data_IF_037857620278
#
_entry.id   IF_037857620278
#
_cell.length_a   1.000
_cell.length_b   1.000
_cell.length_c   1.000
_cell.angle_alpha   90.00
_cell.angle_beta   90.00
_cell.angle_gamma   90.00
#
_symmetry.space_group_name_H-M   'P 1'
#
loop_
_entity.id
_entity.type
_entity.pdbx_description
1 polymer ?
#
# COMPACT_ATOMS: atom_id res chain seq x y z
N UNK A 1 6.07 11.80 -21.78
CA UNK A 1 7.09 11.18 -21.31
C UNK A 1 7.36 12.59 -20.41
N UNK A 2 7.93 13.80 -20.69
CA UNK A 2 8.42 14.78 -19.76
C UNK A 2 7.32 15.43 -18.81
N UNK A 3 6.06 14.74 -18.49
CA UNK A 3 5.31 15.09 -17.34
C UNK A 3 5.43 13.45 -16.33
N UNK A 4 5.21 12.55 -16.79
CA UNK A 4 6.00 11.58 -16.77
C UNK A 4 7.09 11.65 -15.73
N UNK A 5 8.17 11.56 -15.97
CA UNK A 5 9.31 11.83 -15.90
C UNK A 5 9.19 12.85 -14.63
N UNK A 6 9.04 13.99 -14.44
CA UNK A 6 8.77 15.00 -13.65
C UNK A 6 8.15 14.57 -12.66
N UNK A 7 7.03 14.16 -12.89
CA UNK A 7 5.85 13.51 -11.83
C UNK A 7 6.77 12.62 -10.63
N UNK A 8 7.55 11.89 -11.54
CA UNK A 8 8.08 10.64 -10.60
C UNK A 8 9.47 11.16 -9.95
N UNK A 9 10.41 12.19 -10.47
CA UNK A 9 11.34 13.05 -10.14
C UNK A 9 10.96 14.03 -8.95
N UNK A 10 9.97 14.29 -8.64
CA UNK A 10 9.36 15.35 -7.60
C UNK A 10 8.72 14.73 -6.82
N UNK A 11 8.56 13.04 -6.66
CA UNK A 11 7.89 12.52 -6.02
C UNK A 11 8.72 11.24 -5.69
N UNK A 12 9.95 11.56 -6.18
CA UNK A 12 11.08 10.04 -5.42
C UNK A 12 11.43 10.16 -4.15
N UNK A 13 11.39 11.15 -3.67
CA UNK A 13 12.00 11.47 -2.09
C UNK A 13 11.26 10.54 -1.31
N UNK A 14 9.55 10.66 -2.01
CA UNK A 14 8.64 10.01 -0.88
C UNK A 14 8.64 9.11 -1.46
N UNK A 15 8.47 8.32 -2.41
CA UNK A 15 8.55 7.22 -2.83
C UNK A 15 9.68 6.33 -2.18
N UNK A 16 10.39 7.22 -2.67
CA UNK A 16 11.82 6.19 -1.90
C UNK A 16 11.78 6.09 -0.12
N UNK A 17 11.36 7.35 0.22
CA UNK A 17 11.18 6.96 2.21
C UNK A 17 9.86 6.23 2.30
N UNK A 18 8.87 5.96 1.33
CA UNK A 18 7.42 5.01 1.56
C UNK A 18 8.01 3.59 1.17
N UNK A 19 8.80 3.02 0.62
CA UNK A 19 9.47 2.08 -0.11
C UNK A 19 10.11 1.57 1.45
N UNK A 20 11.22 2.34 1.65
CA UNK A 20 11.86 1.72 2.92
C UNK A 20 11.12 2.11 4.07
N UNK A 21 10.33 2.69 4.35
CA UNK A 21 9.05 2.49 5.56
C UNK A 21 8.55 1.39 5.59
N UNK A 22 7.80 0.60 3.92
CA UNK A 22 7.12 -0.82 4.14
C UNK A 22 8.44 -1.55 4.11
N UNK A 23 9.52 -1.60 3.47
CA UNK A 23 10.84 -2.54 3.72
C UNK A 23 11.26 -3.30 5.11
N UNK A 24 10.91 -1.97 6.04
CA UNK A 24 11.38 -1.87 7.40
C UNK A 24 10.55 -2.44 8.37
N UNK A 25 8.86 -1.95 8.31
CA UNK A 25 7.77 -2.34 8.73
C UNK A 25 7.72 -3.98 8.15
N UNK A 26 7.22 -4.43 7.49
CA UNK A 26 7.42 -5.66 7.09
C UNK A 26 8.49 -6.78 7.62
N UNK A 27 10.05 -6.15 7.27
CA UNK A 27 10.69 -7.45 8.43
C UNK A 27 10.43 -6.97 9.84
N UNK A 28 9.77 -5.80 10.49
CA UNK A 28 9.18 -5.57 11.98
C UNK A 28 8.51 -6.93 12.25
N UNK A 29 7.01 -6.58 11.59
CA UNK A 29 6.74 -6.88 11.85
C UNK A 29 6.66 -9.02 11.92
N UNK A 30 7.45 -9.36 10.81
CA UNK A 30 7.98 -10.64 11.05
C UNK A 30 8.87 -10.71 12.06
N UNK A 31 9.46 -10.23 12.12
CA UNK A 31 10.21 -10.53 13.56
C UNK A 31 9.79 -10.39 15.01
N UNK A 32 8.63 -9.81 14.84
CA UNK A 32 7.46 -10.23 15.92
C UNK A 32 6.08 -11.01 15.98
N UNK A 33 6.19 -11.40 15.03
CA UNK A 33 5.49 -12.88 14.57
C UNK A 33 6.14 -13.85 15.49
N UNK A 34 7.52 -13.91 14.54
CA UNK A 34 8.78 -15.47 15.84
C UNK A 34 7.97 -15.25 17.31
N UNK A 35 8.16 -13.88 17.66
CA UNK A 35 8.05 -13.74 19.14
C UNK A 35 6.76 -14.13 19.90
N UNK A 36 6.05 -13.80 19.02
CA UNK A 36 4.40 -13.69 19.40
C UNK A 36 3.80 -15.46 18.93
N UNK A 37 4.80 -15.97 17.99
CA UNK A 37 4.21 -17.34 17.77
C UNK A 37 4.79 -18.32 19.01
N UNK A 38 5.43 -18.10 19.43
CA UNK A 38 6.58 -18.81 20.85
C UNK A 38 6.06 -18.84 22.07
N UNK A 39 4.99 -17.33 22.00
CA UNK A 39 4.70 -16.89 23.37
C UNK A 39 3.31 -17.60 23.42
N UNK A 40 2.54 -17.81 22.45
CA UNK A 40 1.44 -17.67 21.84
C UNK A 40 0.94 -19.30 21.49
N UNK A 41 2.13 -19.95 21.56
CA UNK A 41 2.46 -21.67 21.55
C UNK A 41 2.48 -22.28 22.96
N UNK A 42 3.10 -21.62 23.79
CA UNK A 42 3.31 -22.14 24.95
C UNK A 42 2.00 -21.90 25.64
N UNK A 43 1.60 -20.51 25.79
CA UNK A 43 -0.01 -20.41 26.11
C UNK A 43 -1.29 -21.36 25.51
N UNK A 44 -1.05 -21.83 24.52
CA UNK A 44 -2.07 -22.08 23.56
C UNK A 44 -2.00 -23.67 23.92
N UNK A 45 -0.66 -24.35 24.59
CA UNK A 45 -1.19 -26.02 25.14
C UNK A 45 -1.68 -26.08 26.28
N UNK A 46 -1.89 -24.72 27.10
CA UNK A 46 -2.40 -24.63 28.61
C UNK A 46 -3.55 -24.84 28.43
N UNK A 47 -4.40 -23.47 26.97
CA UNK A 47 -5.68 -23.59 26.45
C UNK A 47 -6.55 -24.92 26.31
N UNK A 48 -5.65 -26.07 25.45
CA UNK A 48 -6.22 -26.34 24.73
C UNK A 48 -6.97 -27.27 25.63
N UNK A 49 -7.11 -27.99 27.07
CA UNK A 49 -7.82 -28.79 27.62
C UNK A 49 -8.99 -28.48 27.63
N UNK A 50 -9.43 -26.93 27.63
CA UNK A 50 -10.89 -27.01 27.43
C UNK A 50 -11.79 -27.39 26.20
N UNK A 51 -13.53 -27.97 26.86
CA UNK A 51 -14.16 -28.61 25.54
C UNK A 51 -14.40 -27.58 24.94
N UNK A 52 -14.77 -25.97 25.44
CA UNK A 52 -14.99 -25.01 25.19
C UNK A 52 -13.93 -24.53 23.42
N UNK A 53 -12.93 -24.69 24.34
CA UNK A 53 -12.07 -24.38 23.20
C UNK A 53 -11.42 -25.42 21.94
N UNK A 54 -11.93 -26.73 21.99
CA UNK A 54 -11.86 -27.42 21.22
C UNK A 54 -12.70 -27.08 19.95
N UNK A 55 -13.71 -26.68 19.77
CA UNK A 55 -14.68 -26.23 18.86
C UNK A 55 -14.13 -24.87 18.13
N UNK A 56 -13.59 -23.74 18.98
CA UNK A 56 -12.89 -22.70 18.53
C UNK A 56 -11.48 -23.29 17.79
N UNK A 57 -10.73 -23.75 18.34
CA UNK A 57 -9.31 -24.47 17.58
C UNK A 57 -9.25 -25.07 16.45
N UNK A 58 -10.66 -25.74 16.08
CA UNK A 58 -10.75 -25.82 14.90
C UNK A 58 -10.71 -25.02 13.66
N UNK A 59 -11.37 -23.86 14.16
CA UNK A 59 -11.13 -22.80 13.12
C UNK A 59 -10.36 -21.59 13.78
N UNK A 60 -9.96 -21.64 14.47
CA UNK A 60 -8.31 -21.01 15.16
C UNK A 60 -6.98 -21.60 14.68
N UNK A 61 -6.60 -22.69 14.20
CA UNK A 61 -6.03 -23.33 13.21
C UNK A 61 -5.07 -22.99 12.45
N UNK A 62 -6.48 -21.93 11.66
CA UNK A 62 -5.66 -21.23 10.64
C UNK A 62 -5.00 -20.26 11.29
N UNK A 63 -5.01 -19.49 12.00
CA UNK A 63 -4.85 -18.59 13.16
C UNK A 63 -3.25 -19.02 13.75
N UNK A 64 -3.13 -19.77 14.14
CA UNK A 64 -1.80 -20.37 14.58
C UNK A 64 -0.65 -20.69 13.40
N UNK A 65 -1.06 -20.80 12.44
CA UNK A 65 -0.21 -20.66 11.14
C UNK A 65 0.45 -19.38 10.55
N UNK A 66 1.73 -19.44 10.33
CA UNK A 66 2.83 -18.19 9.73
C UNK A 66 1.80 -17.59 8.79
N UNK A 67 0.86 -18.14 7.71
CA UNK A 67 0.54 -17.52 7.08
C UNK A 67 -0.66 -16.67 7.64
N UNK A 68 -1.90 -17.31 8.62
CA UNK A 68 -2.99 -16.75 9.58
C UNK A 68 -2.45 -15.37 10.17
N UNK A 69 -0.98 -15.36 10.99
CA UNK A 69 -0.76 -14.81 11.61
C UNK A 69 -0.52 -13.34 10.80
N UNK A 70 0.38 -13.72 9.52
CA UNK A 70 0.40 -12.59 8.29
C UNK A 70 -0.43 -11.87 7.94
N UNK A 71 -1.69 -12.95 7.82
CA UNK A 71 -2.93 -12.40 7.15
C UNK A 71 -3.86 -11.28 8.53
N UNK A 72 -3.79 -11.59 9.40
CA UNK A 72 -4.07 -10.85 10.71
C UNK A 72 -3.28 -9.41 11.17
N UNK A 73 -2.37 -9.37 11.30
CA UNK A 73 -1.41 -8.60 11.95
C UNK A 73 -0.85 -7.52 10.59
N UNK A 74 -0.33 -8.07 9.32
CA UNK A 74 0.24 -7.47 8.36
C UNK A 74 -0.92 -7.25 7.15
N UNK A 75 -1.76 -8.56 6.88
CA UNK A 75 -2.97 -7.88 5.40
C UNK A 75 -4.17 -7.26 5.60
N UNK A 76 -4.72 -8.07 7.18
CA UNK A 76 -5.90 -7.52 7.62
C UNK A 76 -6.52 -6.30 7.68
N UNK A 77 -5.57 -5.76 7.99
CA UNK A 77 -5.67 -3.68 8.65
C UNK A 77 -4.82 -2.52 8.43
N UNK A 78 -3.80 -3.20 8.75
CA UNK A 78 -2.89 -2.47 9.01
C UNK A 78 -2.13 -1.58 7.84
N UNK A 79 -1.25 -2.39 6.69
CA UNK A 79 -0.47 -1.52 5.84
C UNK A 79 -1.29 -1.56 4.83
N UNK A 80 -2.36 -1.99 3.98
CA UNK A 80 -2.67 -1.60 3.09
C UNK A 80 -3.80 -0.44 3.18
N UNK A 81 -4.58 0.04 4.32
CA UNK A 81 -5.14 0.80 4.43
C UNK A 81 -4.15 2.02 4.22
N UNK A 82 -2.73 1.83 5.21
CA UNK A 82 -2.04 2.82 5.34
C UNK A 82 -1.13 2.92 3.74
N UNK A 83 -1.20 2.54 2.72
CA UNK A 83 -0.60 2.56 1.53
C UNK A 83 -2.04 3.02 0.62
N UNK A 84 -3.11 2.82 0.94
CA UNK A 84 -4.62 3.45 0.37
C UNK A 84 -4.30 4.70 0.95
N UNK A 85 -4.12 5.19 1.90
CA UNK A 85 -3.85 6.51 2.41
C UNK A 85 -3.44 7.22 1.86
N UNK A 86 -1.71 6.96 1.69
CA UNK A 86 -1.16 7.42 0.68
C UNK A 86 -1.22 7.56 -0.46
N UNK A 87 -1.78 6.69 -1.45
CA UNK A 87 -2.07 6.54 -2.84
C UNK A 87 -3.32 7.96 -3.03
N UNK A 88 -4.14 7.96 -1.92
CA UNK A 88 -5.28 8.99 -2.34
C UNK A 88 -4.67 10.17 -2.30
N UNK A 89 -3.15 10.42 -1.07
CA UNK A 89 -2.80 11.84 -1.43
C UNK A 89 -2.26 12.13 -2.51
N UNK A 90 -1.18 11.35 -3.30
CA UNK A 90 -0.65 10.84 -4.37
C UNK A 90 -1.43 11.41 -5.23
N UNK A 91 -2.90 10.57 -5.63
CA UNK A 91 -3.69 10.94 -6.43
C UNK A 91 -4.47 12.19 -6.38
N UNK A 92 -4.72 12.84 -5.34
CA UNK A 92 -5.35 13.65 -4.92
C UNK A 92 -4.10 15.36 -5.57
N UNK A 93 -3.03 14.94 -5.39
CA UNK A 93 -1.79 15.98 -5.74
C UNK A 93 -1.65 15.88 -6.86
N UNK A 94 -2.55 15.45 -8.12
CA UNK A 94 -2.37 15.66 -9.38
C UNK A 94 -3.26 16.90 -10.05
N UNK A 95 -4.32 17.13 -9.30
CA UNK A 95 -5.00 18.74 -9.64
C UNK A 95 -4.44 19.51 -8.71
N UNK A 96 -4.25 19.02 -7.34
CA UNK A 96 -4.21 20.26 -6.12
C UNK A 96 -2.80 20.88 -5.90
N UNK A 97 -2.18 19.88 -6.61
CA UNK A 97 -0.59 20.15 -6.51
C UNK A 97 -0.36 21.16 -7.51
N UNK A 98 -0.85 21.14 -8.48
CA UNK A 98 -0.47 22.25 -9.47
C UNK A 98 -1.14 23.17 -9.14
N UNK A 99 -2.36 23.68 -8.63
CA UNK A 99 -3.21 24.95 -8.30
C UNK A 99 -2.21 24.93 -7.05
N UNK A 100 -1.91 24.57 -6.40
CA UNK A 100 -0.91 25.03 -5.13
C UNK A 100 0.42 25.85 -5.41
N UNK A 101 0.91 25.24 -6.59
CA UNK A 101 2.06 25.79 -7.20
C UNK A 101 1.98 26.88 -8.31
N UNK A 102 0.97 26.88 -8.56
CA UNK A 102 0.39 28.05 -9.19
C UNK A 102 0.84 27.52 -11.13
N UNK A 103 0.61 26.22 -11.05
CA UNK A 103 1.57 25.74 -12.43
C UNK A 103 0.47 25.54 -13.31
N UNK A 104 -1.04 25.47 -12.83
CA UNK A 104 -1.92 24.98 -13.82
C UNK A 104 -1.97 26.01 -15.31
N UNK A 105 -1.81 26.75 -15.14
CA UNK A 105 -1.84 28.03 -16.54
C UNK A 105 -0.59 27.51 -17.34
N UNK A 106 0.57 27.43 -16.31
CA UNK A 106 1.89 26.84 -17.22
C UNK A 106 1.93 25.75 -18.05
N UNK A 107 1.30 24.91 -17.25
CA UNK A 107 1.01 23.20 -17.78
C UNK A 107 -0.59 23.64 -19.43
N UNK A 108 -1.98 24.24 -18.73
CA UNK A 108 -2.79 24.58 -20.28
C UNK A 108 -1.74 25.41 -21.26
N UNK A 109 -0.94 26.27 -21.02
CA UNK A 109 -0.27 26.92 -22.27
C UNK A 109 0.70 26.23 -23.19
N UNK A 110 1.20 24.82 -22.65
CA UNK A 110 1.51 23.72 -23.61
C UNK A 110 0.60 23.20 -24.36
N UNK A 111 0.69 22.48 -25.46
CA UNK A 111 -0.02 21.73 -26.26
C UNK A 111 -0.05 20.40 -26.38
N UNK A 112 -1.17 20.47 -24.83
CA UNK A 112 -1.05 18.53 -24.37
C UNK A 112 -2.34 18.59 -24.06
N UNK A 113 -3.14 17.17 -24.69
CA UNK A 113 -4.09 16.95 -23.74
C UNK A 113 -4.26 16.66 -22.55
N UNK A 114 -5.32 17.35 -21.56
CA UNK A 114 -5.45 17.22 -20.38
C UNK A 114 -5.53 15.68 -19.95
N UNK A 115 -6.13 14.71 -20.55
CA UNK A 115 -6.30 13.10 -20.60
C UNK A 115 -4.91 12.77 -20.90
N UNK A 116 -3.91 13.39 -21.45
CA UNK A 116 -2.71 12.79 -21.34
C UNK A 116 -1.91 12.82 -20.09
N UNK A 117 -1.74 14.09 -19.65
CA UNK A 117 -1.32 14.59 -18.74
C UNK A 117 -1.68 13.82 -17.18
N UNK A 118 -3.23 13.52 -17.43
CA UNK A 118 -3.66 12.69 -15.88
C UNK A 118 -3.26 11.36 -16.16
N UNK A 119 -2.98 10.60 -17.45
CA UNK A 119 -2.57 9.39 -17.94
C UNK A 119 -0.93 9.35 -17.33
N UNK A 120 -0.25 10.48 -17.96
CA UNK A 120 1.32 10.63 -17.48
C UNK A 120 1.50 10.02 -16.02
N UNK A 121 0.56 11.46 -14.90
CA UNK A 121 0.21 11.25 -13.59
C UNK A 121 0.49 9.74 -13.18
N UNK A 122 -1.04 9.10 -14.15
CA UNK A 122 -1.42 7.76 -13.01
C UNK A 122 -0.40 6.67 -13.33
N UNK A 123 -0.02 6.59 -14.67
CA UNK A 123 1.54 5.93 -14.82
C UNK A 123 2.84 6.13 -13.30
N UNK A 124 2.88 7.07 -13.11
CA UNK A 124 3.67 7.62 -11.69
C UNK A 124 3.32 7.11 -10.40
N UNK A 125 1.83 6.39 -10.47
CA UNK A 125 1.30 6.29 -9.54
C UNK A 125 1.38 4.88 -9.60
N UNK A 126 1.46 3.78 -10.38
CA UNK A 126 1.40 2.80 -11.01
C UNK A 126 2.92 2.63 -10.82
N UNK A 127 3.68 2.99 -11.08
CA UNK A 127 5.12 2.80 -10.60
C UNK A 127 5.39 3.15 -8.94
N UNK A 128 4.44 3.52 -8.38
CA UNK A 128 4.92 3.78 -7.00
C UNK A 128 4.43 2.80 -6.26
N UNK A 129 2.96 2.32 -6.83
CA UNK A 129 2.53 1.08 -6.14
C UNK A 129 3.50 -0.17 -6.49
N UNK A 130 3.33 -0.33 -7.61
CA UNK A 130 4.83 -1.23 -7.96
C UNK A 130 5.49 -1.71 -7.01
N UNK A 131 6.46 -0.23 -6.92
CA UNK A 131 7.99 -0.62 -6.21
C UNK A 131 7.55 -0.66 -4.88
N UNK A 132 6.47 0.16 -3.90
CA UNK A 132 6.39 0.10 -2.77
C UNK A 132 5.73 -1.41 -2.19
N UNK A 133 4.77 -2.04 -3.11
CA UNK A 133 3.97 -3.29 -2.96
C UNK A 133 5.34 -4.06 -2.86
N UNK A 134 5.83 -4.17 -3.76
CA UNK A 134 7.57 -5.28 -4.35
C UNK A 134 8.39 -5.28 -2.81
N UNK A 135 8.38 -4.09 -2.68
CA UNK A 135 9.17 -3.65 -1.24
C UNK A 135 8.78 -4.76 0.17
N UNK A 136 7.14 -4.55 0.19
CA UNK A 136 6.71 -5.26 1.13
C UNK A 136 6.42 -6.68 0.82
N UNK A 137 6.53 -6.79 -0.44
CA UNK A 137 6.78 -8.74 -0.82
C UNK A 137 8.31 -9.21 -0.21
N UNK A 138 9.03 -8.08 -0.92
CA UNK A 138 10.73 -8.30 -0.81
C UNK A 138 11.11 -8.40 1.38
N UNK A 139 10.47 -7.59 2.38
CA UNK A 139 10.47 -7.58 3.23
C UNK A 139 10.13 -9.01 3.96
N UNK A 140 8.61 -9.11 3.54
CA UNK A 140 7.85 -10.68 4.02
C UNK A 140 9.15 -11.63 3.77
N UNK A 141 9.68 -12.03 2.35
CA UNK A 141 10.17 -13.04 2.48
C UNK A 141 11.58 -12.88 3.10
N UNK A 142 12.54 -11.86 2.95
CA UNK A 142 13.43 -11.96 3.73
C UNK A 142 13.14 -11.56 5.07
N UNK A 143 12.02 -11.52 6.18
CA UNK A 143 11.88 -11.51 7.09
C UNK A 143 11.49 -13.29 7.32
N UNK A 144 10.96 -13.65 6.85
CA UNK A 144 10.69 -15.54 6.84
C UNK A 144 11.99 -16.35 6.65
N UNK A 145 12.91 -15.85 5.44
CA UNK A 145 14.08 -16.38 5.37
C UNK A 145 15.02 -16.31 6.52
N UNK A 146 14.82 -14.69 7.21
CA UNK A 146 15.79 -14.89 8.06
C UNK A 146 15.54 -15.86 9.31
N UNK A 147 14.25 -16.16 9.48
CA UNK A 147 13.96 -16.57 11.00
C UNK A 147 13.58 -17.98 10.65
N UNK A 148 13.84 -18.59 8.95
CA UNK A 148 13.77 -20.11 9.02
C UNK A 148 12.38 -20.49 9.19
N UNK A 149 11.62 -19.84 8.62
CA UNK A 149 10.03 -20.30 8.35
C UNK A 149 9.61 -19.77 6.73
N UNK A 150 9.21 -21.32 6.72
CA UNK A 150 8.54 -21.48 5.10
C UNK A 150 7.40 -20.83 4.99
N UNK A 151 6.96 -20.18 4.21
CA UNK A 151 5.20 -20.31 3.38
C UNK A 151 4.82 -20.72 1.59
N UNK A 152 3.72 -20.72 1.73
CA UNK A 152 3.25 -20.64 0.55
C UNK A 152 3.63 -19.25 -0.87
N UNK A 153 4.82 -19.84 -1.69
CA UNK A 153 4.84 -18.60 -2.11
C UNK A 153 4.05 -18.42 -3.72
N UNK A 154 3.12 -19.22 -3.93
CA UNK A 154 1.97 -18.88 -4.23
C UNK A 154 0.84 -17.97 -3.93
N UNK A 155 0.46 -18.36 -2.64
CA UNK A 155 -0.53 -17.57 -1.69
C UNK A 155 0.29 -16.40 -1.46
N UNK A 156 1.50 -15.95 -1.29
CA UNK A 156 2.29 -14.94 -0.87
C UNK A 156 2.28 -13.90 -2.14
N UNK A 157 2.58 -14.16 -3.63
CA UNK A 157 2.43 -13.41 -4.17
C UNK A 157 0.89 -13.41 -4.97
N UNK A 158 0.15 -14.14 -4.85
CA UNK A 158 -1.23 -13.77 -5.10
C UNK A 158 -1.87 -12.74 -4.21
N UNK A 159 -1.55 -12.96 -3.10
CA UNK A 159 -2.09 -11.82 -2.12
C UNK A 159 -1.45 -10.07 -2.62
N UNK A 160 0.07 -10.16 -3.07
CA UNK A 160 0.17 -8.90 -3.50
C UNK A 160 -0.56 -8.62 -4.88
N UNK A 161 0.12 -9.12 -5.87
CA UNK A 161 -1.00 -9.49 -7.38
C UNK A 161 -2.47 -9.23 -7.33
N UNK A 162 -3.10 -8.92 -5.74
CA UNK A 162 -4.43 -9.06 -5.68
C UNK A 162 -4.83 -7.43 -5.00
N UNK A 163 -3.41 -7.34 -4.05
CA UNK A 163 -3.61 -5.65 -3.71
C UNK A 163 -3.38 -4.95 -4.49
N UNK A 164 -2.49 -4.72 -5.89
CA UNK A 164 -2.65 -4.16 -6.61
C UNK A 164 -3.81 -3.34 -7.64
N UNK A 165 -4.69 -4.09 -7.89
CA UNK A 165 -5.92 -3.79 -8.81
C UNK A 165 -6.78 -3.24 -7.31
N UNK A 166 -6.71 -3.35 -6.09
CA UNK A 166 -7.56 -2.33 -5.07
C UNK A 166 -6.88 -1.09 -4.69
N UNK A 167 -5.69 -1.06 -4.21
CA UNK A 167 -5.01 0.20 -4.86
C UNK A 167 -5.06 0.67 -6.15
N UNK A 168 -5.19 0.39 -7.03
CA UNK A 168 -4.97 1.20 -8.33
C UNK A 168 -6.49 1.70 -8.48
N UNK A 169 -7.85 1.00 -7.82
CA UNK A 169 -9.15 1.43 -8.42
C UNK A 169 -9.26 2.82 -7.28
N UNK A 170 -8.69 2.59 -5.40
CA UNK A 170 -8.60 3.65 -4.74
C UNK A 170 -8.33 4.90 -5.45
N UNK A 171 -6.46 4.87 -6.13
CA UNK A 171 -6.05 6.00 -6.55
C UNK A 171 -6.88 6.18 -8.23
N UNK A 172 -7.85 5.35 -8.88
CA UNK A 172 -8.75 5.80 -9.48
C UNK A 172 -9.70 6.92 -8.95
N UNK A 173 -10.61 6.67 -7.73
CA UNK A 173 -11.31 7.45 -7.18
C UNK A 173 -11.00 8.49 -6.69
N UNK A 174 -9.63 8.54 -5.67
CA UNK A 174 -9.01 10.06 -5.36
C UNK A 174 -9.02 10.71 -6.65
N UNK A 175 -8.61 10.13 -7.71
CA UNK A 175 -8.03 10.81 -8.79
C UNK A 175 -9.54 11.65 -9.58
N UNK A 176 -10.60 10.93 -9.69
CA UNK A 176 -11.77 11.44 -10.28
C UNK A 176 -12.36 12.29 -9.23
N UNK A 177 -12.26 12.20 -7.80
CA UNK A 177 -12.82 13.01 -6.89
C UNK A 177 -12.07 14.16 -7.00
N UNK A 178 -10.71 14.63 -7.17
CA UNK A 178 -9.79 15.51 -7.55
C UNK A 178 -10.53 16.82 -8.21
N UNK A 179 -10.64 15.96 -9.70
CA UNK A 179 -10.72 16.48 -10.78
C UNK A 179 -12.35 17.10 -10.00
N UNK A 180 -13.10 16.27 -10.01
CA UNK A 180 -14.27 16.82 -9.70
C UNK A 180 -14.52 18.22 -8.68
N UNK A 181 -13.83 17.86 -7.50
CA UNK A 181 -13.96 18.84 -6.45
C UNK A 181 -12.87 20.31 -6.39
N UNK A 182 -11.87 19.97 -7.09
CA UNK A 182 -10.20 20.81 -6.81
C UNK A 182 -10.79 21.66 -8.58
N UNK A 183 -12.30 22.33 -8.89
CA UNK A 183 -11.44 22.61 -10.30
C UNK A 183 -11.27 24.19 -10.14
N UNK A 184 -10.16 24.29 -10.87
CA UNK A 184 -9.20 26.02 -10.93
C UNK A 184 -10.39 27.10 -11.12
N UNK A 185 -11.68 27.03 -11.94
CA UNK A 185 -12.31 27.91 -12.24
C UNK A 185 -13.53 28.50 -11.14
N UNK A 186 -13.67 27.06 -9.94
CA UNK A 186 -14.56 27.29 -9.32
C UNK A 186 -13.50 28.12 -8.14
N UNK A 187 -11.99 28.42 -7.76
CA UNK A 187 -11.27 29.13 -6.98
C UNK A 187 -11.39 30.23 -7.46
N UNK A 188 -10.67 30.87 -8.46
CA UNK A 188 -11.13 32.38 -9.45
C UNK A 188 -12.21 33.01 -9.08
N UNK A 189 -13.39 32.29 -8.96
CA UNK A 189 -14.82 33.04 -9.27
C UNK A 189 -14.80 33.36 -7.94
N UNK A 190 -14.38 33.38 -6.36
CA UNK A 190 -14.59 33.42 -4.94
C UNK A 190 -13.29 34.50 -4.78
N UNK A 191 -12.39 34.69 -5.31
CA UNK A 191 -11.81 35.56 -5.20
C UNK A 191 -11.48 37.27 -5.90
#
# INVERSE_FOLDING_TARGET
>A
MKVFAKTLREKSRGILILTAFFLGFSLYTVAILSTMSEELLSSFDEFLETPAFKAFAKSASTITTIEGLLVVELYQWGIELLLAGYVILFAASFVSGEIEKKTVDLLLANPVSRTRILLEKYGALIIMVTVVNAALFTGVVAGLAYIGEETDMAWLVYTHILFMPFLLAVGSYSTFLSVVFDDPRRVMSVG
#
